data_IF_026140052230
#
_entry.id   IF_026140052230
#
_cell.length_a   1.000
_cell.length_b   1.000
_cell.length_c   1.000
_cell.angle_alpha   90.00
_cell.angle_beta   90.00
_cell.angle_gamma   90.00
#
_symmetry.space_group_name_H-M   'P 1'
#
loop_
_entity.id
_entity.type
_entity.pdbx_description
1 polymer ?
#
# COMPACT_ATOMS: atom_id res chain seq x y z
N UNK A 1 -41.18 0.23 -22.66
CA UNK A 1 -40.25 0.96 -23.69
C UNK A 1 -40.26 2.57 -23.60
N UNK A 2 -39.21 3.05 -22.81
CA UNK A 2 -39.04 4.85 -22.59
C UNK A 2 -37.82 4.98 -22.29
N UNK A 3 -36.90 6.19 -22.81
CA UNK A 3 -36.18 6.64 -23.71
C UNK A 3 -34.81 6.50 -22.84
N UNK A 4 -33.46 6.23 -23.41
CA UNK A 4 -32.55 6.38 -22.23
C UNK A 4 -31.82 7.88 -22.61
N UNK A 5 -31.64 8.73 -21.53
CA UNK A 5 -30.77 10.19 -22.13
C UNK A 5 -28.98 9.57 -21.67
N UNK A 6 -28.05 9.54 -22.47
CA UNK A 6 -26.69 9.75 -22.28
C UNK A 6 -26.02 10.94 -22.10
N UNK A 7 -25.78 11.55 -20.94
CA UNK A 7 -24.83 12.76 -21.69
C UNK A 7 -23.47 12.51 -21.07
N UNK A 8 -23.13 12.62 -22.35
CA UNK A 8 -20.86 12.59 -22.71
C UNK A 8 -20.77 13.77 -22.01
N UNK A 9 -19.65 13.65 -20.57
CA UNK A 9 -18.97 14.94 -20.96
C UNK A 9 -17.77 14.62 -21.10
N UNK A 10 -16.64 15.10 -22.14
CA UNK A 10 -15.42 14.84 -22.04
C UNK A 10 -15.27 16.36 -21.95
N UNK A 11 -14.34 16.23 -21.32
CA UNK A 11 -13.71 17.59 -20.61
C UNK A 11 -11.83 17.41 -20.68
N UNK A 12 -11.43 17.91 -21.96
CA UNK A 12 -9.77 18.08 -22.16
C UNK A 12 -9.12 19.34 -21.83
N UNK A 13 -8.55 18.80 -20.53
CA UNK A 13 -7.48 19.64 -20.14
C UNK A 13 -5.69 19.05 -20.73
N UNK A 14 -5.51 19.56 -21.56
CA UNK A 14 -3.71 19.69 -21.63
C UNK A 14 -2.77 20.68 -20.82
N UNK A 15 -2.66 20.51 -20.56
CA UNK A 15 -1.33 21.64 -19.95
C UNK A 15 0.20 21.27 -20.27
N UNK A 16 0.89 21.76 -21.38
CA UNK A 16 2.12 21.08 -21.33
C UNK A 16 2.89 22.38 -20.41
N UNK A 17 4.47 22.33 -19.52
CA UNK A 17 5.35 22.89 -19.16
C UNK A 17 6.45 22.50 -19.61
N UNK A 18 7.56 22.66 -20.53
CA UNK A 18 9.27 23.14 -20.64
C UNK A 18 10.09 23.34 -19.99
N UNK A 19 11.13 22.99 -19.46
CA UNK A 19 12.08 23.67 -19.31
C UNK A 19 12.34 23.39 -17.43
N UNK A 20 13.96 22.71 -16.86
CA UNK A 20 14.93 22.97 -17.77
C UNK A 20 15.67 24.29 -16.54
N UNK A 21 16.77 23.66 -16.12
CA UNK A 21 18.51 24.44 -15.45
C UNK A 21 17.79 24.47 -13.97
N UNK A 22 19.01 23.91 -12.92
CA UNK A 22 20.22 24.53 -12.41
C UNK A 22 20.74 24.35 -11.31
N UNK A 23 22.03 23.45 -11.44
CA UNK A 23 22.77 23.38 -10.59
C UNK A 23 23.29 24.99 -9.63
N UNK A 24 23.25 24.73 -8.82
CA UNK A 24 24.29 26.06 -8.04
C UNK A 24 24.40 25.13 -6.33
N UNK A 25 26.32 24.52 -7.06
CA UNK A 25 26.72 24.77 -5.82
C UNK A 25 27.04 26.02 -4.93
N UNK A 26 26.85 25.55 -3.35
CA UNK A 26 27.01 26.84 -2.35
C UNK A 26 28.38 25.81 -1.47
N UNK A 27 29.78 26.30 -1.93
CA UNK A 27 30.46 26.00 -1.02
C UNK A 27 30.45 27.78 -0.43
N UNK A 28 30.76 27.81 0.89
CA UNK A 28 31.32 28.74 1.66
C UNK A 28 32.55 28.42 2.41
N UNK A 29 33.55 28.92 1.94
CA UNK A 29 35.14 28.56 2.34
C UNK A 29 35.05 29.14 3.25
N UNK A 30 35.31 29.42 4.14
CA UNK A 30 36.07 30.35 5.69
C UNK A 30 36.89 31.87 5.31
N UNK A 31 36.85 32.78 5.69
CA UNK A 31 38.38 33.68 6.21
C UNK A 31 38.13 34.14 6.96
N UNK A 32 38.88 34.03 8.23
CA UNK A 32 39.77 35.10 9.00
C UNK A 32 39.19 36.35 10.01
N UNK A 33 39.29 36.07 11.18
CA UNK A 33 40.07 37.08 11.73
C UNK A 33 39.88 36.69 13.56
N UNK A 34 41.08 36.57 13.40
CA UNK A 34 42.14 36.76 14.92
C UNK A 34 42.39 38.22 15.30
N UNK A 35 41.47 38.64 16.39
CA UNK A 35 41.82 39.85 17.17
C UNK A 35 42.45 39.40 18.48
N UNK A 36 43.17 39.76 18.89
CA UNK A 36 43.89 39.50 20.30
C UNK A 36 43.59 41.03 21.11
N UNK A 37 43.62 40.80 22.16
CA UNK A 37 42.68 41.77 23.83
C UNK A 37 43.36 42.97 23.79
N UNK A 38 43.09 44.18 23.36
CA UNK A 38 43.55 45.39 23.94
C UNK A 38 42.59 46.06 24.87
N UNK A 39 43.38 46.50 26.41
CA UNK A 39 42.42 46.77 26.89
C UNK A 39 41.93 48.13 27.20
N UNK A 40 41.29 48.40 27.73
CA UNK A 40 40.27 49.78 27.99
C UNK A 40 39.70 49.39 29.29
N UNK A 41 40.65 49.42 30.82
CA UNK A 41 39.99 49.83 31.79
C UNK A 41 39.67 51.19 31.96
N UNK A 42 38.81 51.26 31.73
CA UNK A 42 37.78 53.07 32.20
C UNK A 42 36.52 53.04 33.31
N UNK A 43 37.69 53.62 34.36
CA UNK A 43 37.46 54.12 35.99
C UNK A 43 35.75 54.20 35.54
N UNK A 44 34.83 53.94 36.13
CA UNK A 44 33.94 54.49 36.81
C UNK A 44 33.40 55.79 36.77
N UNK A 45 32.13 55.28 35.56
CA UNK A 45 31.15 56.51 35.54
C UNK A 45 29.45 55.15 35.80
N UNK A 46 29.22 55.63 36.96
CA UNK A 46 28.34 54.64 37.31
C UNK A 46 26.84 55.53 36.67
N UNK A 47 26.77 55.26 35.38
CA UNK A 47 25.55 55.32 34.86
C UNK A 47 24.70 54.37 35.47
N UNK A 48 23.93 54.83 36.18
CA UNK A 48 22.40 54.70 36.42
C UNK A 48 21.76 54.59 35.26
N UNK A 49 21.42 53.25 34.89
CA UNK A 49 20.25 53.33 34.01
C UNK A 49 19.27 53.94 33.95
N UNK A 50 18.81 54.75 33.35
CA UNK A 50 17.28 55.76 33.50
C UNK A 50 16.49 54.98 33.72
N UNK A 51 15.42 55.08 34.30
CA UNK A 51 14.12 54.44 34.94
C UNK A 51 13.79 54.35 34.02
N UNK A 52 13.37 54.96 32.47
CA UNK A 52 12.66 54.66 31.67
C UNK A 52 13.14 53.00 30.65
N UNK A 53 14.67 52.60 30.97
CA UNK A 53 15.34 52.05 29.97
C UNK A 53 15.05 50.63 31.14
N UNK A 54 14.90 50.42 32.42
CA UNK A 54 14.45 49.23 32.81
C UNK A 54 12.76 48.90 32.97
N UNK A 55 12.01 49.84 32.65
CA UNK A 55 10.77 49.73 32.23
C UNK A 55 10.41 48.58 31.15
N UNK A 56 11.04 49.52 29.71
CA UNK A 56 11.02 48.73 28.33
C UNK A 56 11.68 47.50 28.32
N UNK A 57 12.46 47.29 29.18
CA UNK A 57 13.00 45.70 29.59
C UNK A 57 11.85 44.80 30.04
N UNK A 58 11.03 45.24 31.22
CA UNK A 58 10.91 44.35 31.96
C UNK A 58 9.07 44.36 31.05
N UNK A 59 8.87 44.80 29.98
CA UNK A 59 7.74 44.68 29.11
C UNK A 59 8.09 43.97 28.27
N UNK A 60 9.20 44.25 27.86
CA UNK A 60 9.57 43.01 26.60
C UNK A 60 9.80 41.45 27.31
N UNK A 61 10.31 41.64 28.50
CA UNK A 61 10.39 40.16 28.72
C UNK A 61 9.62 39.36 29.22
N UNK A 62 7.74 40.32 29.92
CA UNK A 62 6.81 39.97 30.04
C UNK A 62 6.09 39.59 28.20
N UNK A 63 6.67 40.35 27.77
CA UNK A 63 5.83 40.22 26.12
C UNK A 63 6.32 38.26 25.58
N UNK A 64 7.65 38.76 25.49
CA UNK A 64 8.36 37.26 24.94
C UNK A 64 7.98 36.06 26.06
N UNK A 65 7.84 36.33 27.58
CA UNK A 65 7.11 35.38 28.46
C UNK A 65 5.76 34.70 27.94
N UNK A 66 4.63 35.78 27.23
CA UNK A 66 3.38 35.29 26.84
C UNK A 66 3.85 34.81 25.68
N UNK A 67 5.06 34.88 24.50
CA UNK A 67 4.82 34.38 23.31
C UNK A 67 5.42 32.78 23.58
N UNK A 68 6.01 32.63 24.45
CA UNK A 68 6.73 31.54 24.80
C UNK A 68 5.17 30.50 25.11
N UNK A 69 4.40 31.39 26.00
CA UNK A 69 3.17 30.02 26.59
C UNK A 69 2.37 29.76 25.23
N UNK A 70 1.91 30.90 24.37
CA UNK A 70 1.51 30.44 22.96
C UNK A 70 1.73 29.54 22.60
N UNK A 71 3.64 29.47 22.53
CA UNK A 71 3.69 28.39 21.28
C UNK A 71 3.65 26.91 22.53
N UNK A 72 4.07 27.06 23.91
CA UNK A 72 3.57 25.76 24.95
C UNK A 72 2.21 25.18 24.24
N UNK A 73 1.24 26.35 24.19
CA UNK A 73 -0.29 25.62 23.91
C UNK A 73 -0.68 25.73 23.08
N UNK A 74 0.03 25.98 21.65
CA UNK A 74 -0.19 25.39 20.28
C UNK A 74 0.46 23.95 20.09
N UNK A 75 2.00 23.89 21.05
CA UNK A 75 2.58 22.66 20.90
C UNK A 75 1.64 21.43 21.37
N UNK A 76 1.25 21.73 22.69
CA UNK A 76 -0.13 20.92 23.44
C UNK A 76 -1.13 20.44 22.14
N UNK A 77 -1.98 21.28 21.53
CA UNK A 77 -3.00 21.65 20.71
C UNK A 77 -2.47 20.36 19.74
N UNK A 78 -1.38 20.89 19.24
CA UNK A 78 -0.60 19.86 18.08
C UNK A 78 -0.81 18.54 18.23
N UNK A 79 0.05 18.21 19.45
CA UNK A 79 0.51 16.96 20.07
C UNK A 79 -0.93 16.35 19.71
N UNK A 80 -2.30 17.04 21.10
CA UNK A 80 -3.83 16.52 20.89
C UNK A 80 -3.96 15.94 19.59
N UNK A 81 -3.61 16.90 18.83
CA UNK A 81 -4.13 16.42 17.14
C UNK A 81 -3.18 15.23 16.25
N UNK A 82 -1.91 14.70 17.13
CA UNK A 82 -1.39 13.73 16.17
C UNK A 82 -0.27 14.66 15.23
N UNK A 83 -0.55 15.62 15.67
CA UNK A 83 0.52 16.65 14.24
C UNK A 83 2.01 16.89 15.37
N UNK A 84 2.40 15.51 14.87
CA UNK A 84 3.49 15.27 15.48
C UNK A 84 5.29 16.11 15.29
N UNK A 85 5.00 16.07 13.90
CA UNK A 85 6.58 17.07 13.04
C UNK A 85 6.12 18.24 13.34
N UNK A 86 4.90 18.73 13.47
CA UNK A 86 4.13 20.06 13.64
C UNK A 86 4.65 20.60 15.46
N UNK A 87 4.24 19.93 15.60
CA UNK A 87 4.80 19.81 17.60
C UNK A 87 6.11 20.10 17.71
N UNK A 88 7.60 18.72 17.37
CA UNK A 88 8.18 19.11 17.13
C UNK A 88 9.46 20.29 16.95
N UNK A 89 8.56 20.94 15.91
CA UNK A 89 8.86 22.36 15.15
C UNK A 89 8.75 23.34 16.10
N UNK A 90 7.30 23.27 16.76
CA UNK A 90 7.12 24.37 17.54
C UNK A 90 7.63 24.71 18.84
N UNK A 91 8.05 23.26 19.28
CA UNK A 91 9.02 23.22 20.23
C UNK A 91 10.61 23.74 20.00
N UNK A 92 10.92 23.27 18.92
CA UNK A 92 12.06 24.47 18.93
C UNK A 92 12.19 25.58 18.56
N UNK A 93 11.04 26.21 17.82
CA UNK A 93 11.01 27.45 17.92
C UNK A 93 10.84 28.20 19.52
N UNK A 94 9.78 27.36 20.47
CA UNK A 94 9.84 27.90 21.47
C UNK A 94 11.27 27.40 22.44
N UNK A 95 12.04 27.01 21.99
CA UNK A 95 13.55 26.67 22.49
C UNK A 95 14.57 27.84 22.26
N UNK A 96 14.04 28.66 21.40
CA UNK A 96 15.02 30.04 20.98
C UNK A 96 14.87 31.14 21.84
N UNK A 97 14.00 31.13 22.84
CA UNK A 97 13.03 31.74 23.99
C UNK A 97 13.62 31.10 25.00
N UNK A 98 14.97 30.12 25.22
CA UNK A 98 15.64 29.64 26.58
C UNK A 98 15.39 30.22 27.41
N UNK A 99 15.94 31.57 27.31
CA UNK A 99 16.63 32.61 28.06
C UNK A 99 16.06 32.77 29.15
N UNK A 100 14.50 33.08 29.17
CA UNK A 100 12.92 33.12 29.79
C UNK A 100 12.47 32.68 30.28
N UNK A 101 12.18 30.86 29.90
CA UNK A 101 11.52 29.82 30.16
C UNK A 101 11.98 29.59 31.51
N UNK A 102 10.59 29.79 32.17
CA UNK A 102 10.98 29.31 33.28
C UNK A 102 10.84 27.66 33.84
N UNK A 103 11.77 27.26 34.48
CA UNK A 103 11.72 25.64 34.85
C UNK A 103 10.46 24.40 34.61
N UNK A 104 9.65 25.31 35.03
CA UNK A 104 8.27 24.45 34.61
C UNK A 104 7.77 24.29 33.47
N UNK A 105 8.22 25.13 32.67
CA UNK A 105 7.71 25.69 30.66
C UNK A 105 9.14 24.71 30.43
N UNK A 106 10.20 24.88 31.07
CA UNK A 106 11.01 23.63 30.52
C UNK A 106 10.50 22.27 30.23
N UNK A 107 10.19 22.01 31.69
CA UNK A 107 9.91 20.40 31.93
C UNK A 107 8.62 19.94 31.03
N UNK A 108 7.82 21.24 30.74
CA UNK A 108 6.63 20.83 29.71
C UNK A 108 7.13 20.39 28.46
N UNK A 109 7.60 21.54 28.28
CA UNK A 109 8.32 20.88 26.64
C UNK A 109 8.95 20.04 26.53
N UNK A 110 9.76 19.78 27.35
CA UNK A 110 10.81 18.38 27.26
C UNK A 110 9.99 16.89 27.26
N UNK A 111 8.73 17.27 27.94
CA UNK A 111 7.54 15.81 28.24
C UNK A 111 6.50 16.19 26.23
N UNK A 112 6.32 17.33 25.88
CA UNK A 112 5.79 17.01 24.68
C UNK A 112 7.01 16.66 23.71
N UNK A 113 8.18 16.70 23.72
CA UNK A 113 8.89 16.70 23.27
C UNK A 113 9.34 15.18 22.91
N UNK A 114 9.49 14.75 23.98
CA UNK A 114 9.17 13.09 24.18
C UNK A 114 8.13 12.33 23.51
N UNK A 115 6.89 12.84 24.09
CA UNK A 115 5.47 11.98 23.37
C UNK A 115 5.30 12.03 21.90
N UNK A 116 5.90 13.53 21.21
CA UNK A 116 6.17 13.59 20.21
C UNK A 116 6.93 12.86 18.71
N UNK A 117 7.98 13.05 19.76
CA UNK A 117 9.37 11.70 19.58
C UNK A 117 8.61 10.21 19.39
N UNK A 118 8.05 10.34 20.26
CA UNK A 118 7.10 8.46 20.28
C UNK A 118 6.33 8.59 19.32
N UNK A 119 5.18 9.30 19.46
CA UNK A 119 4.09 9.32 18.33
C UNK A 119 4.75 9.09 16.97
N UNK A 120 5.88 9.62 16.76
CA UNK A 120 6.60 9.90 15.22
C UNK A 120 7.20 8.71 15.17
N UNK A 121 7.59 8.23 15.87
CA UNK A 121 8.00 6.55 15.69
C UNK A 121 6.96 5.54 15.54
N UNK A 122 6.00 5.94 16.19
CA UNK A 122 4.90 4.89 15.85
C UNK A 122 4.08 5.36 14.40
N UNK A 123 4.06 6.23 14.19
CA UNK A 123 3.44 7.11 13.09
C UNK A 123 4.22 6.30 11.69
N UNK A 124 5.89 6.39 11.74
CA UNK A 124 6.75 5.72 10.72
C UNK A 124 6.18 4.07 11.04
N UNK A 125 6.59 3.80 12.05
CA UNK A 125 5.81 2.01 11.97
C UNK A 125 4.90 1.49 11.65
N UNK A 126 3.97 2.55 11.71
CA UNK A 126 2.72 1.90 11.21
C UNK A 126 2.78 2.44 9.91
N UNK A 127 2.69 3.61 9.12
CA UNK A 127 3.14 4.05 8.09
C UNK A 127 4.23 3.11 6.62
N UNK A 128 5.16 2.12 7.57
CA UNK A 128 5.70 1.10 7.02
C UNK A 128 5.06 -0.29 6.69
N UNK A 129 4.20 -0.60 7.62
CA UNK A 129 3.31 -1.86 7.70
C UNK A 129 1.81 -1.47 6.63
N UNK A 130 1.54 -0.10 6.73
CA UNK A 130 0.66 0.17 5.44
C UNK A 130 1.36 0.07 4.14
N UNK A 131 2.88 0.71 3.61
CA UNK A 131 3.13 0.09 2.51
C UNK A 131 3.65 -0.62 1.80
N UNK A 132 4.05 -1.96 2.96
CA UNK A 132 4.00 -3.18 2.95
C UNK A 132 2.88 -4.23 2.55
N UNK A 133 2.00 -3.74 3.41
CA UNK A 133 0.21 -4.27 3.08
C UNK A 133 0.03 -3.74 1.81
N UNK A 134 0.41 -2.69 1.43
CA UNK A 134 -0.26 -2.52 -0.04
C UNK A 134 0.94 -3.47 -1.07
N UNK A 135 2.04 -3.31 -0.77
CA UNK A 135 3.16 -4.88 -1.69
C UNK A 135 2.37 -5.73 -1.54
N UNK A 136 1.79 -6.15 -0.53
CA UNK A 136 0.91 -7.49 -0.52
C UNK A 136 0.37 -7.81 -1.21
N UNK A 137 -0.89 -6.61 -1.12
CA UNK A 137 -1.56 -6.63 -1.75
C UNK A 137 -1.93 -6.61 -3.43
N UNK A 138 -0.96 -5.63 -4.07
CA UNK A 138 -0.32 -5.77 -5.27
C UNK A 138 0.13 -7.06 -5.74
N UNK A 139 1.01 -7.77 -4.73
CA UNK A 139 1.57 -8.91 -5.26
C UNK A 139 0.12 -10.10 -5.13
N UNK A 140 -0.56 -10.04 -4.70
CA UNK A 140 -2.31 -10.90 -4.61
C UNK A 140 -2.01 -11.70 -3.19
N UNK A 141 -1.02 -11.31 -2.25
CA UNK A 141 -1.00 -11.86 -1.38
C UNK A 141 -1.90 -11.04 -0.03
N UNK A 142 -3.61 -11.48 -0.27
CA UNK A 142 -4.12 -11.14 0.52
C UNK A 142 -4.17 -11.32 1.96
N UNK A 143 -3.62 -12.07 2.83
CA UNK A 143 -3.76 -12.59 4.00
C UNK A 143 -2.24 -12.25 4.55
N UNK A 144 -1.30 -11.91 4.12
CA UNK A 144 -0.29 -11.01 4.42
C UNK A 144 -0.44 -9.19 4.70
N UNK A 145 -1.22 -9.39 3.59
CA UNK A 145 -1.85 -7.91 3.25
C UNK A 145 -2.55 -7.27 4.62
N UNK A 146 -3.20 -8.52 4.75
CA UNK A 146 -4.63 -8.27 5.70
C UNK A 146 -3.85 -7.93 7.20
N UNK A 147 -2.48 -9.33 7.61
CA UNK A 147 -1.78 -9.25 8.50
C UNK A 147 -1.31 -7.75 9.02
N UNK A 148 -0.45 -6.80 7.90
CA UNK A 148 0.44 -5.79 8.07
C UNK A 148 -0.45 -4.75 8.38
N UNK A 149 -1.94 -4.90 7.68
CA UNK A 149 -3.03 -3.86 8.28
C UNK A 149 -3.73 -3.99 9.22
N UNK A 150 -3.65 -5.15 9.98
CA UNK A 150 -4.16 -5.19 11.19
C UNK A 150 -2.58 -4.94 12.46
N UNK A 151 -1.88 -4.96 11.78
CA UNK A 151 -0.67 -4.86 13.05
C UNK A 151 -0.65 -2.83 13.10
N UNK A 152 -0.62 -2.22 11.98
CA UNK A 152 -1.00 -0.97 11.55
C UNK A 152 -2.13 -0.43 12.31
N UNK A 153 -3.70 -1.03 12.24
CA UNK A 153 -4.50 -0.82 12.80
C UNK A 153 -4.38 -0.78 14.75
N UNK A 154 -3.69 -1.93 15.12
CA UNK A 154 -3.16 -1.72 16.40
C UNK A 154 -2.13 -0.72 16.75
N UNK A 155 -1.74 0.25 16.05
CA UNK A 155 -1.07 1.53 16.63
C UNK A 155 -2.07 2.79 16.27
N UNK A 156 -3.44 2.67 16.31
CA UNK A 156 -4.23 3.51 16.12
C UNK A 156 -4.65 4.73 16.90
N UNK A 157 -4.29 4.62 18.35
CA UNK A 157 -4.78 5.35 19.13
C UNK A 157 -3.66 6.74 18.85
N UNK A 158 -2.61 6.46 18.22
CA UNK A 158 -1.50 7.57 18.23
C UNK A 158 -1.40 7.79 16.85
N UNK A 159 -2.71 7.38 15.78
CA UNK A 159 -2.30 7.89 14.54
C UNK A 159 -3.21 9.11 13.90
N UNK A 160 -2.99 9.79 12.86
CA UNK A 160 -3.96 10.72 12.50
C UNK A 160 -5.18 10.20 11.92
N UNK A 161 -6.23 10.79 11.86
CA UNK A 161 -7.30 10.11 11.53
C UNK A 161 -7.67 9.83 9.51
N UNK A 162 -6.81 10.80 8.87
CA UNK A 162 -6.52 10.36 7.79
C UNK A 162 -5.74 9.06 7.71
N UNK A 163 -5.02 8.28 8.45
CA UNK A 163 -3.86 7.52 8.21
C UNK A 163 -4.61 6.36 8.94
N UNK A 164 -5.65 6.47 9.51
CA UNK A 164 -6.69 5.16 9.86
C UNK A 164 -7.67 4.75 9.24
N UNK A 165 -8.08 6.34 8.85
CA UNK A 165 -9.61 5.91 7.56
C UNK A 165 -8.85 5.38 6.28
N UNK A 166 -7.29 5.70 5.92
CA UNK A 166 -6.46 4.89 4.75
C UNK A 166 -6.24 3.20 4.73
N UNK A 167 -5.88 3.03 6.39
CA UNK A 167 -6.02 1.55 6.15
C UNK A 167 -6.69 0.79 6.90
N UNK A 168 -8.21 1.08 7.07
CA UNK A 168 -9.66 0.76 7.17
C UNK A 168 -10.15 0.54 5.68
N UNK A 169 -9.94 0.97 4.85
CA UNK A 169 -10.26 1.98 3.47
C UNK A 169 -9.69 0.02 2.82
N UNK A 170 -8.36 0.11 2.86
CA UNK A 170 -7.83 -1.52 2.30
C UNK A 170 -7.95 -2.52 3.23
N UNK A 171 -8.57 -2.72 4.69
CA UNK A 171 -8.98 -3.70 5.00
C UNK A 171 -10.16 -4.18 4.39
N UNK A 172 -11.01 -3.01 4.32
CA UNK A 172 -12.46 -3.48 3.65
C UNK A 172 -12.55 -3.85 2.29
N UNK A 173 -11.60 -3.45 1.50
CA UNK A 173 -11.09 -3.69 -0.17
C UNK A 173 -10.74 -4.95 0.24
N UNK A 174 -10.12 -5.41 0.78
CA UNK A 174 -9.39 -6.83 1.47
C UNK A 174 -10.63 -7.69 1.61
N UNK A 175 -11.60 -7.83 2.26
CA UNK A 175 -13.00 -8.29 2.76
C UNK A 175 -13.58 -8.47 1.38
N UNK A 176 -13.44 -7.91 1.00
CA UNK A 176 -14.30 -7.98 -0.72
C UNK A 176 -13.94 -8.39 -1.67
N UNK A 177 -12.93 -8.21 -2.08
CA UNK A 177 -11.54 -9.64 -2.62
C UNK A 177 -11.63 -10.79 -2.25
N UNK A 178 -11.64 -11.28 -0.69
CA UNK A 178 -12.09 -12.48 -0.30
C UNK A 178 -13.26 -13.02 -0.73
N UNK A 179 -14.41 -12.13 -0.54
CA UNK A 179 -15.42 -12.44 -0.75
C UNK A 179 -15.67 -12.82 -2.17
N UNK A 180 -15.51 -12.24 -2.88
CA UNK A 180 -15.24 -12.32 -4.30
C UNK A 180 -14.56 -13.69 -4.80
N UNK A 181 -12.92 -13.72 -4.64
CA UNK A 181 -12.46 -14.91 -4.50
C UNK A 181 -13.46 -16.18 -3.67
N UNK A 182 -14.26 -16.13 -2.47
CA UNK A 182 -14.95 -17.38 -2.43
C UNK A 182 -15.79 -17.37 -3.25
N UNK A 183 -16.71 -16.73 -3.83
CA UNK A 183 -18.05 -16.81 -4.54
C UNK A 183 -17.22 -17.93 -5.74
N UNK A 184 -16.22 -17.33 -6.58
CA UNK A 184 -15.74 -18.11 -7.53
C UNK A 184 -15.02 -19.39 -7.03
N UNK A 185 -14.27 -19.64 -5.91
CA UNK A 185 -14.14 -20.91 -5.44
C UNK A 185 -15.43 -22.25 -5.40
N UNK A 186 -16.85 -21.36 -4.71
CA UNK A 186 -17.68 -21.82 -4.59
C UNK A 186 -18.43 -22.26 -5.80
N UNK A 187 -18.47 -21.43 -6.83
CA UNK A 187 -18.81 -21.76 -7.98
C UNK A 187 -17.81 -23.02 -8.78
N UNK A 188 -16.54 -22.81 -8.70
CA UNK A 188 -16.09 -23.92 -9.34
C UNK A 188 -15.70 -25.22 -8.70
N UNK A 189 -16.42 -25.55 -7.47
CA UNK A 189 -16.59 -26.18 -6.58
C UNK A 189 -18.09 -27.35 -7.17
N UNK A 190 -18.76 -26.41 -7.36
CA UNK A 190 -20.24 -26.82 -8.19
C UNK A 190 -19.96 -27.92 -9.49
N UNK A 191 -19.09 -26.71 -9.98
CA UNK A 191 -18.34 -27.43 -11.41
C UNK A 191 -18.16 -28.78 -11.54
N UNK A 192 -17.14 -28.42 -10.34
CA UNK A 192 -16.55 -29.95 -10.98
C UNK A 192 -17.23 -31.22 -10.34
N UNK A 193 -17.95 -30.44 -9.28
CA UNK A 193 -19.01 -31.93 -8.98
C UNK A 193 -19.84 -32.20 -10.01
N UNK A 194 -20.41 -31.51 -10.89
CA UNK A 194 -21.00 -31.50 -12.15
C UNK A 194 -20.02 -32.43 -13.02
N UNK A 195 -18.82 -32.01 -13.23
CA UNK A 195 -17.87 -32.49 -14.20
C UNK A 195 -18.10 -34.26 -13.60
N UNK A 196 -18.06 -34.44 -12.15
CA UNK A 196 -17.59 -35.97 -11.50
C UNK A 196 -18.87 -36.88 -11.60
N UNK A 197 -20.02 -36.34 -11.66
CA UNK A 197 -21.26 -36.64 -12.24
C UNK A 197 -21.62 -37.35 -13.10
N UNK A 198 -21.06 -36.31 -14.62
CA UNK A 198 -20.70 -36.24 -15.77
C UNK A 198 -20.12 -37.86 -15.76
N UNK A 199 -18.93 -37.85 -14.93
CA UNK A 199 -17.18 -39.01 -15.26
C UNK A 199 -16.40 -38.45 -16.23
N UNK A 200 -16.66 -36.69 -16.16
CA UNK A 200 -15.67 -36.23 -16.40
C UNK A 200 -14.36 -36.36 -15.75
N UNK A 201 -13.58 -37.10 -14.95
CA UNK A 201 -13.00 -37.17 -14.22
C UNK A 201 -11.92 -36.60 -14.15
N UNK A 202 -11.54 -35.94 -15.32
CA UNK A 202 -9.75 -35.28 -15.08
C UNK A 202 -10.08 -33.86 -14.90
N UNK A 203 -11.00 -33.43 -15.37
CA UNK A 203 -11.42 -32.29 -15.07
C UNK A 203 -12.18 -31.77 -13.43
N UNK A 204 -12.79 -32.68 -13.31
CA UNK A 204 -13.79 -32.74 -11.97
C UNK A 204 -11.99 -32.56 -10.92
N UNK A 205 -11.17 -33.80 -10.93
CA UNK A 205 -10.27 -33.94 -10.44
C UNK A 205 -9.11 -32.27 -10.22
N UNK A 206 -8.72 -31.57 -11.54
CA UNK A 206 -8.31 -30.38 -11.50
C UNK A 206 -8.89 -28.91 -11.21
N UNK A 207 -10.37 -29.70 -10.81
CA UNK A 207 -11.19 -28.66 -10.38
C UNK A 207 -11.15 -28.31 -8.88
N UNK A 208 -11.32 -29.70 -8.47
CA UNK A 208 -11.25 -29.88 -6.90
C UNK A 208 -9.87 -29.60 -6.52
N UNK A 209 -8.88 -29.68 -7.50
CA UNK A 209 -6.98 -29.48 -6.69
C UNK A 209 -6.85 -28.16 -6.83
N UNK A 210 -7.49 -27.31 -7.84
CA UNK A 210 -7.86 -25.72 -7.54
C UNK A 210 -7.93 -25.16 -6.32
N UNK A 211 -9.64 -25.90 -5.99
CA UNK A 211 -9.82 -25.26 -4.49
C UNK A 211 -8.92 -25.87 -3.64
N UNK A 212 -8.33 -27.49 -3.52
CA UNK A 212 -7.64 -27.33 -2.27
C UNK A 212 -6.26 -26.85 -2.56
N UNK A 213 -5.94 -26.18 -3.41
CA UNK A 213 -4.28 -25.00 -3.91
C UNK A 213 -4.95 -23.43 -3.23
N UNK A 214 -6.44 -23.42 -3.18
CA UNK A 214 -6.47 -21.82 -3.02
C UNK A 214 -6.68 -21.52 -1.68
N UNK A 215 -6.16 -22.53 -0.77
CA UNK A 215 -6.59 -22.78 1.14
C UNK A 215 -7.91 -22.26 1.19
N UNK A 216 -8.83 -21.65 0.37
CA UNK A 216 -10.04 -21.18 1.14
C UNK A 216 -10.61 -22.57 1.28
N UNK A 217 -11.35 -22.46 2.62
CA UNK A 217 -12.42 -23.27 3.25
C UNK A 217 -13.56 -23.40 2.84
N UNK A 218 -14.31 -23.87 2.30
CA UNK A 218 -15.86 -24.25 1.87
C UNK A 218 -16.35 -25.01 2.65
N UNK A 219 -17.51 -23.80 3.50
CA UNK A 219 -18.94 -24.50 4.65
C UNK A 219 -19.45 -25.18 4.15
N UNK A 220 -20.30 -26.46 5.01
CA UNK A 220 -21.19 -27.41 4.04
C UNK A 220 -22.27 -26.45 3.49
N UNK A 221 -22.74 -25.15 4.11
CA UNK A 221 -23.51 -24.36 3.35
C UNK A 221 -22.96 -23.92 1.79
N UNK A 222 -21.58 -23.45 1.81
CA UNK A 222 -20.85 -23.06 0.76
C UNK A 222 -20.91 -24.56 -0.41
N UNK A 223 -20.93 -25.40 0.10
CA UNK A 223 -21.26 -26.51 -1.21
C UNK A 223 -22.61 -27.03 -1.52
N UNK A 224 -23.29 -26.52 -0.96
CA UNK A 224 -25.04 -26.81 -1.95
C UNK A 224 -25.49 -27.90 -0.61
N UNK A 225 -25.17 -28.00 0.73
CA UNK A 225 -25.31 -29.08 1.65
C UNK A 225 -24.97 -30.56 1.07
N UNK A 226 -23.92 -30.72 0.11
CA UNK A 226 -22.69 -31.62 -0.41
C UNK A 226 -22.04 -31.98 0.81
N UNK A 227 -22.23 -32.83 1.67
CA UNK A 227 -21.57 -33.52 2.92
C UNK A 227 -19.86 -33.87 2.54
N UNK A 228 -20.03 -34.13 1.15
CA UNK A 228 -18.34 -34.92 0.82
C UNK A 228 -17.71 -33.31 0.18
N UNK A 229 -16.21 -33.52 1.08
CA UNK A 229 -15.39 -32.40 1.49
C UNK A 229 -14.78 -32.67 0.03
N UNK A 230 -14.03 -31.53 -0.20
CA UNK A 230 -12.97 -31.44 -1.70
C UNK A 230 -12.38 -32.62 -1.84
N UNK A 231 -11.46 -33.17 -0.89
CA UNK A 231 -10.48 -33.96 -0.53
C UNK A 231 -11.54 -35.78 -0.54
N UNK A 232 -12.45 -35.43 -0.32
CA UNK A 232 -13.48 -36.21 -0.44
C UNK A 232 -14.16 -37.06 -1.76
N UNK A 233 -14.26 -35.84 -2.49
CA UNK A 233 -14.31 -36.18 -3.78
C UNK A 233 -12.98 -36.47 -4.61
N UNK A 234 -11.90 -35.73 -4.26
CA UNK A 234 -10.45 -36.27 -4.87
C UNK A 234 -10.36 -38.01 -4.72
N UNK A 235 -10.54 -38.65 -3.36
CA UNK A 235 -10.38 -39.94 -3.31
C UNK A 235 -11.86 -40.89 -3.98
N UNK A 236 -12.24 -40.40 -4.31
CA UNK A 236 -13.58 -40.77 -5.11
C UNK A 236 -13.22 -40.90 -6.20
N UNK A 237 -12.76 -39.63 -6.69
CA UNK A 237 -12.22 -39.96 -8.05
C UNK A 237 -10.89 -41.01 -8.62
N UNK A 238 -10.06 -40.90 -7.53
CA UNK A 238 -8.91 -41.82 -7.98
C UNK A 238 -9.28 -42.96 -7.39
N UNK A 239 -10.00 -43.77 -7.09
CA UNK A 239 -10.85 -45.22 -6.89
C UNK A 239 -11.83 -45.69 -8.14
N UNK A 240 -12.17 -44.36 -8.70
CA UNK A 240 -13.20 -44.89 -9.91
C UNK A 240 -11.65 -44.39 -11.57
N UNK A 241 -10.94 -43.77 -11.18
CA UNK A 241 -9.88 -44.21 -11.96
C UNK A 241 -8.72 -45.40 -11.56
N UNK A 242 -8.77 -46.15 -10.60
CA UNK A 242 -8.11 -47.16 -10.33
C UNK A 242 -9.31 -48.29 -11.14
N UNK A 243 -10.42 -48.43 -10.79
CA UNK A 243 -11.37 -49.11 -11.76
C UNK A 243 -11.78 -49.33 -13.07
N UNK A 244 -11.62 -48.30 -13.52
CA UNK A 244 -11.48 -47.98 -15.30
C UNK A 244 -10.44 -49.11 -15.83
N UNK A 245 -9.52 -49.37 -15.67
CA UNK A 245 -8.55 -50.13 -16.17
C UNK A 245 -8.95 -51.47 -16.65
N UNK A 246 -9.94 -52.39 -15.40
CA UNK A 246 -10.77 -53.40 -15.70
C UNK A 246 -12.29 -53.46 -16.50
N UNK A 247 -12.55 -52.07 -16.91
CA UNK A 247 -13.65 -52.43 -18.00
C UNK A 247 -13.36 -52.28 -19.47
N UNK A 248 -12.04 -52.12 -19.81
CA UNK A 248 -11.66 -52.02 -21.08
C UNK A 248 -11.18 -53.80 -21.51
N UNK A 249 -10.95 -54.61 -20.54
CA UNK A 249 -10.36 -55.16 -20.84
C UNK A 249 -11.98 -56.84 -20.95
N UNK A 250 -12.68 -57.03 -22.25
CA UNK A 250 -13.59 -58.22 -22.23
C UNK A 250 -12.36 -59.50 -22.67
N UNK A 251 -12.16 -61.07 -22.08
CA UNK A 251 -11.90 -61.97 -22.41
C UNK A 251 -11.41 -62.60 -23.42
N UNK A 252 -9.77 -63.18 -23.29
CA UNK A 252 -9.20 -63.64 -24.73
C UNK A 252 -10.25 -65.33 -24.56
N UNK A 253 -10.21 -64.97 -26.21
CA UNK A 253 -10.09 -66.32 -26.96
C UNK A 253 -9.67 -65.79 -28.30
N UNK A 254 -8.53 -66.79 -29.33
CA UNK A 254 -7.65 -67.84 -28.68
C UNK A 254 -6.83 -68.01 -30.37
N UNK A 255 -6.12 -69.04 -29.90
CA UNK A 255 -4.83 -68.80 -30.90
C UNK A 255 -4.57 -69.00 -32.42
N UNK A 256 -4.34 -68.09 -33.45
CA UNK A 256 -4.35 -68.46 -34.69
C UNK A 256 -3.05 -68.78 -35.49
N UNK A 257 -2.90 -70.43 -35.75
CA UNK A 257 -1.12 -71.10 -35.76
C UNK A 257 -1.61 -70.61 -37.76
N UNK A 258 -1.06 -69.91 -38.02
CA UNK A 258 -0.57 -70.04 -39.48
C UNK A 258 0.04 -69.23 -40.71
N UNK A 259 1.47 -69.01 -40.26
CA UNK A 259 2.15 -68.61 -41.93
C UNK A 259 2.78 -67.89 -42.15
N UNK A 260 3.74 -67.63 -42.53
CA UNK A 260 4.74 -66.14 -42.99
C UNK A 260 5.15 -66.11 -44.05
N UNK A 261 6.23 -65.22 -45.24
CA UNK A 261 6.55 -64.31 -44.91
C UNK A 261 6.57 -63.92 -46.88
N UNK A 262 6.38 -62.55 -47.37
CA UNK A 262 6.84 -62.48 -48.45
C UNK A 262 7.83 -61.09 -48.83
N UNK A 263 8.77 -61.02 -48.78
CA UNK A 263 9.63 -59.91 -49.00
C UNK A 263 9.55 -59.10 -50.59
N UNK A 264 10.20 -57.68 -50.46
CA UNK A 264 10.45 -56.76 -51.05
C UNK A 264 10.97 -57.23 -52.28
N UNK A 265 11.24 -55.82 -53.31
CA UNK A 265 11.98 -55.02 -53.04
C UNK A 265 11.55 -53.86 -53.72
N UNK A 266 12.22 -52.96 -53.74
CA UNK A 266 13.06 -51.77 -54.34
C UNK A 266 13.05 -50.64 -55.24
N UNK A 267 13.35 -49.41 -55.55
CA UNK A 267 14.12 -48.30 -56.05
C UNK A 267 13.36 -47.40 -57.11
N UNK A 268 13.48 -46.04 -56.67
CA UNK A 268 13.53 -44.80 -57.56
C UNK A 268 14.19 -43.94 -56.11
N UNK A 269 15.51 -43.29 -55.98
CA UNK A 269 16.23 -41.97 -57.43
C UNK A 269 15.49 -40.65 -56.84
N UNK A 270 16.12 -40.24 -56.62
CA UNK A 270 17.50 -38.83 -56.23
C UNK A 270 17.21 -37.47 -55.73
N UNK A 271 18.66 -37.63 -55.37
CA UNK A 271 18.71 -36.36 -54.64
C UNK A 271 18.44 -35.16 -55.82
N UNK A 272 17.92 -33.72 -54.96
CA UNK A 272 18.77 -32.66 -55.39
C UNK A 272 18.81 -31.85 -54.10
N UNK A 273 19.74 -31.53 -53.66
CA UNK A 273 20.93 -30.14 -52.81
C UNK A 273 21.06 -29.35 -53.25
N UNK A 274 19.84 -28.17 -52.60
CA UNK A 274 20.35 -26.78 -52.54
C UNK A 274 19.90 -26.24 -51.04
N UNK A 275 20.85 -25.84 -50.65
CA UNK A 275 21.19 -24.66 -49.83
C UNK A 275 22.05 -23.51 -50.91
N UNK A 276 21.29 -22.11 -50.29
CA UNK A 276 21.35 -21.29 -49.59
C UNK A 276 20.54 -20.30 -49.01
N UNK A 277 20.48 -19.26 -47.68
CA UNK A 277 20.74 -17.78 -47.88
C UNK A 277 19.02 -17.27 -47.55
N UNK A 278 18.99 -16.87 -46.23
CA UNK A 278 18.74 -16.03 -45.75
C UNK A 278 17.09 -15.22 -45.60
N UNK A 279 16.61 -15.09 -44.05
CA UNK A 279 15.81 -14.23 -43.80
C UNK A 279 14.13 -14.34 -44.61
N UNK A 280 13.42 -14.07 -44.03
CA UNK A 280 12.33 -13.08 -43.09
C UNK A 280 11.13 -13.54 -42.60
N UNK A 281 10.93 -13.15 -41.39
CA UNK A 281 9.85 -12.76 -40.96
C UNK A 281 7.82 -13.37 -41.50
N UNK A 282 7.31 -13.97 -40.61
CA UNK A 282 6.08 -14.27 -40.18
C UNK A 282 5.56 -15.37 -38.96
N UNK A 283 5.84 -15.01 -37.70
CA UNK A 283 4.29 -14.84 -37.27
C UNK A 283 2.81 -15.64 -37.86
N UNK A 284 3.02 -17.34 -36.58
CA UNK A 284 1.53 -17.41 -36.06
C UNK A 284 1.92 -18.34 -34.69
N UNK A 285 1.83 -17.65 -33.53
CA UNK A 285 1.72 -18.50 -32.40
C UNK A 285 0.65 -17.65 -31.48
N UNK A 286 0.04 -18.41 -30.53
CA UNK A 286 -0.60 -18.48 -29.69
C UNK A 286 -1.76 -17.19 -29.33
N UNK A 287 -2.88 -17.93 -29.72
CA UNK A 287 -4.37 -16.69 -28.79
C UNK A 287 -4.05 -16.32 -27.69
N UNK A 288 -4.15 -15.05 -27.47
CA UNK A 288 -3.83 -15.17 -25.68
C UNK A 288 -5.07 -15.31 -24.85
N UNK A 289 -5.20 -16.16 -23.75
CA UNK A 289 -5.22 -16.57 -22.69
C UNK A 289 -6.07 -14.75 -22.16
N UNK A 290 -6.96 -14.48 -22.22
CA UNK A 290 -7.72 -13.13 -21.35
C UNK A 290 -7.54 -13.51 -19.72
N UNK A 291 -6.54 -13.23 -19.08
CA UNK A 291 -5.83 -13.12 -17.40
C UNK A 291 -7.03 -11.59 -17.35
N UNK A 292 -8.06 -11.62 -17.15
CA UNK A 292 -8.81 -10.66 -16.44
C UNK A 292 -7.86 -9.78 -15.12
N UNK A 293 -6.74 -8.93 -15.77
CA UNK A 293 -6.74 -7.81 -14.91
C UNK A 293 -7.16 -7.52 -14.05
N UNK A 294 -7.13 -7.35 -13.11
CA UNK A 294 -8.23 -6.73 -11.79
C UNK A 294 -7.43 -5.89 -11.38
N UNK A 295 -7.28 -4.46 -12.50
CA UNK A 295 -7.80 -2.78 -12.24
C UNK A 295 -7.55 -2.44 -11.00
N UNK A 296 -7.06 -2.70 -9.56
CA UNK A 296 -7.13 -2.03 -8.27
C UNK A 296 -6.61 -0.53 -8.70
N UNK A 297 -7.57 0.21 -9.04
CA UNK A 297 -7.29 1.54 -9.24
C UNK A 297 -5.83 2.32 -8.13
N UNK A 298 -5.21 2.91 -8.68
CA UNK A 298 -4.03 3.21 -8.01
C UNK A 298 -4.02 4.35 -7.03
N UNK A 299 -4.23 3.92 -5.59
CA UNK A 299 -4.25 4.84 -4.19
C UNK A 299 -4.12 6.18 -4.94
N UNK A 300 -4.68 7.17 -5.13
CA UNK A 300 -4.53 8.68 -5.71
C UNK A 300 -3.89 9.36 -4.30
N UNK A 301 -2.76 9.93 -4.21
CA UNK A 301 -2.33 10.26 -2.53
C UNK A 301 -2.70 11.86 -3.10
N UNK A 302 -4.01 12.50 -2.60
CA UNK A 302 -4.12 13.64 -2.87
C UNK A 302 -3.95 14.31 -1.56
N UNK A 303 -2.99 15.02 -2.59
CA UNK A 303 -1.74 16.38 -2.05
C UNK A 303 -2.55 16.81 -0.89
N UNK A 304 -2.81 17.63 0.34
CA UNK A 304 -3.58 18.39 0.96
C UNK A 304 -3.78 19.85 0.96
N UNK A 305 -4.93 20.23 0.14
CA UNK A 305 -5.06 21.17 0.12
C UNK A 305 -5.63 22.17 1.35
N UNK A 306 -3.83 23.12 1.32
CA UNK A 306 -4.47 23.59 2.46
C UNK A 306 -5.79 24.68 2.48
N UNK A 307 -6.48 24.60 4.08
CA UNK A 307 -8.00 25.41 3.80
C UNK A 307 -7.36 26.99 3.87
N UNK A 308 -8.12 27.57 3.08
CA UNK A 308 -8.23 29.11 2.84
C UNK A 308 -8.58 29.06 4.33
N UNK A 309 -7.67 30.57 4.94
CA UNK A 309 -8.34 31.71 5.75
C UNK A 309 -9.49 32.28 5.31
N UNK A 310 -10.59 31.82 6.19
CA UNK A 310 -11.53 32.94 6.64
C UNK A 310 -11.38 34.17 7.04
N UNK A 311 -11.46 35.45 6.06
CA UNK A 311 -12.14 36.55 6.61
C UNK A 311 -13.09 36.88 7.33
N UNK A 312 -12.70 37.26 8.60
CA UNK A 312 -13.36 37.58 9.88
C UNK A 312 -13.62 39.14 9.85
N UNK A 313 -14.64 39.72 9.36
CA UNK A 313 -14.98 41.25 9.66
C UNK A 313 -16.44 41.76 10.38
N UNK A 314 -16.52 41.59 11.59
CA UNK A 314 -17.30 42.16 12.29
C UNK A 314 -17.02 42.30 13.91
N UNK A 315 -17.60 43.56 14.33
CA UNK A 315 -17.64 43.88 15.49
C UNK A 315 -18.72 43.74 15.68
N UNK A 316 -19.59 43.50 17.41
CA UNK A 316 -20.90 44.16 17.23
C UNK A 316 -20.49 45.51 18.26
N UNK A 317 -21.39 46.44 17.71
CA UNK A 317 -21.73 47.80 18.68
C UNK A 317 -22.40 47.30 19.75
N UNK A 318 -21.83 48.09 21.18
CA UNK A 318 -22.80 47.62 22.23
C UNK A 318 -22.78 49.37 22.41
N UNK A 319 -23.91 49.64 22.59
CA UNK A 319 -24.66 50.83 23.13
C UNK A 319 -24.85 50.73 24.55
#
# INVERSE_FOLDING_TARGET
MKRRNRLNNCVRYGICYPGGWNLVTIMVLGFILLLAPTGSMSLAAKHLPSAQEAFSGQEAIAAQQKKADEFIDLASAQLNRRQYQDCLETISRCRELEGILSSSQKQRLDRYAQEAENGLDILNRANQALNTGIEHLQANRLMEAKKQFDTAMALRKNLPADTVGQIEAQLDAIKSLQKEQKEQIKDLFKQSVKHYKQGSLAEAKSGFETIQQSGIELNWFDRGMDLVSVDGYLDKIAKKLAQEPQLAQPAGTAPEKGQPPTTAPRTGQTIAQEEPTRAAAAAEQAAPVKTRQSTIPPATVQKPTRPAAADDKNPPSIL
#
